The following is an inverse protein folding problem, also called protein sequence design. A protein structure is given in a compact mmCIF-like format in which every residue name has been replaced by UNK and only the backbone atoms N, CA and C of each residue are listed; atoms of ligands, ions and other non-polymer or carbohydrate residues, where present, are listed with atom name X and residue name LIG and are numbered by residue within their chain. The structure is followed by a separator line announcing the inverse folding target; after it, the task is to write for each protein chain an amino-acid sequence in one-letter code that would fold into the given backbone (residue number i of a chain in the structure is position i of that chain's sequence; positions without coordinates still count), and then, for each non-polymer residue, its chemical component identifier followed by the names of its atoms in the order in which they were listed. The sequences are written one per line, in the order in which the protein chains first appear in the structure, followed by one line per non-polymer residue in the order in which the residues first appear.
data_IF_734237269433
#
_entry.id   IF_734237269433
#
_cell.length_a   1.000
_cell.length_b   1.000
_cell.length_c   1.000
_cell.angle_alpha   90.00
_cell.angle_beta   90.00
_cell.angle_gamma   90.00
#
_symmetry.space_group_name_H-M   'P 1'
#
loop_
_entity.id
_entity.type
_entity.pdbx_description
1 polymer ?
#
# COMPACT_ATOMS: atom_id res chain seq x y z
N UNK A 1 79.09 25.77 -7.73
CA UNK A 1 78.44 25.74 -6.77
C UNK A 1 77.30 25.65 -7.03
N UNK A 2 76.19 24.80 -7.01
CA UNK A 2 74.92 25.20 -8.20
C UNK A 2 74.01 25.62 -7.72
N UNK A 3 73.35 27.03 -8.08
CA UNK A 3 72.21 28.08 -7.69
C UNK A 3 70.80 27.12 -8.04
N UNK A 4 70.10 26.20 -7.80
CA UNK A 4 69.29 25.94 -8.26
C UNK A 4 67.78 26.22 -7.67
N UNK A 5 67.40 26.93 -7.40
CA UNK A 5 65.94 27.41 -6.53
C UNK A 5 66.08 29.03 -7.51
N UNK A 6 65.08 29.42 -7.97
CA UNK A 6 64.10 30.25 -8.27
C UNK A 6 62.99 29.90 -9.27
N UNK A 7 62.18 29.19 -9.29
CA UNK A 7 61.19 29.69 -9.86
C UNK A 7 59.59 28.58 -9.25
N UNK A 8 59.61 29.65 -8.11
CA UNK A 8 58.10 29.92 -7.55
C UNK A 8 56.79 29.86 -8.24
N UNK A 9 57.07 30.31 -9.63
CA UNK A 9 56.16 30.06 -10.75
C UNK A 9 55.43 29.30 -10.96
N UNK A 10 56.07 28.25 -11.03
CA UNK A 10 55.77 26.75 -12.23
C UNK A 10 55.26 25.74 -10.79
N UNK A 11 55.65 26.14 -9.77
CA UNK A 11 54.93 25.18 -8.47
C UNK A 11 53.44 25.15 -8.41
N UNK A 12 53.06 26.58 -8.45
CA UNK A 12 51.34 27.16 -8.28
C UNK A 12 50.62 26.54 -9.11
N UNK A 13 50.76 26.43 -10.59
CA UNK A 13 49.80 25.52 -11.35
C UNK A 13 49.94 24.20 -10.86
N UNK A 14 50.88 23.69 -10.81
CA UNK A 14 50.58 21.96 -9.82
C UNK A 14 50.14 21.86 -9.13
N UNK A 15 50.35 22.86 -7.72
CA UNK A 15 49.40 23.03 -6.67
C UNK A 15 48.13 23.46 -6.49
N UNK A 16 47.59 24.14 -7.65
CA UNK A 16 46.35 24.52 -7.91
C UNK A 16 45.95 23.34 -8.63
N UNK A 17 46.34 22.82 -9.72
CA UNK A 17 45.68 21.51 -10.42
C UNK A 17 45.52 20.48 -9.23
N UNK A 18 46.11 20.31 -8.33
CA UNK A 18 45.79 19.37 -7.15
C UNK A 18 44.94 19.53 -6.32
N UNK A 19 44.97 20.74 -6.11
CA UNK A 19 43.73 21.05 -5.56
C UNK A 19 42.13 20.69 -5.88
N UNK A 20 42.65 21.37 -6.96
CA UNK A 20 40.89 21.04 -7.69
C UNK A 20 40.77 19.78 -8.31
N UNK A 21 41.71 18.54 -8.57
CA UNK A 21 41.80 17.07 -8.41
C UNK A 21 41.14 16.94 -6.80
N UNK A 22 41.28 17.20 -5.67
CA UNK A 22 41.09 17.23 -4.52
C UNK A 22 39.72 17.22 -4.36
N UNK A 23 39.43 18.55 -4.42
CA UNK A 23 38.41 18.70 -4.64
C UNK A 23 37.10 18.59 -5.36
N UNK A 24 37.31 18.17 -6.48
CA UNK A 24 36.33 17.51 -7.45
C UNK A 24 36.24 16.02 -6.88
N UNK A 25 37.33 15.51 -6.63
CA UNK A 25 36.82 14.11 -6.28
C UNK A 25 36.24 13.79 -4.42
N UNK A 26 36.40 14.72 -3.58
CA UNK A 26 35.57 14.99 -2.69
C UNK A 26 34.14 15.02 -2.82
N UNK A 27 33.82 16.39 -3.77
CA UNK A 27 32.33 16.48 -4.20
C UNK A 27 31.92 15.43 -4.95
N UNK A 28 32.28 15.03 -5.88
CA UNK A 28 32.14 13.46 -6.62
C UNK A 28 31.54 12.22 -5.28
N UNK A 29 32.35 11.97 -4.55
CA UNK A 29 31.92 10.36 -3.32
C UNK A 29 30.62 11.51 -2.64
N UNK A 30 30.85 12.85 -1.88
CA UNK A 30 30.18 13.00 -1.52
C UNK A 30 28.23 12.79 -1.96
N UNK A 31 28.19 13.00 -3.32
CA UNK A 31 27.24 13.23 -4.03
C UNK A 31 26.64 11.87 -3.92
N UNK A 32 27.43 10.79 -4.51
CA UNK A 32 27.60 9.37 -4.76
C UNK A 32 27.01 8.76 -3.38
N UNK A 33 27.13 9.05 -2.61
CA UNK A 33 27.24 9.09 -1.27
C UNK A 33 25.19 9.03 -0.70
N UNK A 34 25.22 10.53 -1.24
CA UNK A 34 23.87 10.99 -1.34
C UNK A 34 23.06 10.35 -2.35
N UNK A 35 23.11 10.02 -3.30
CA UNK A 35 22.42 9.33 -4.41
C UNK A 35 22.21 8.03 -3.56
N UNK A 36 23.08 7.18 -3.62
CA UNK A 36 23.12 5.85 -2.77
C UNK A 36 21.70 5.76 -1.80
N UNK A 37 22.12 6.68 -0.65
CA UNK A 37 21.21 6.99 0.36
C UNK A 37 19.39 7.24 0.31
N UNK A 38 19.33 8.42 -1.03
CA UNK A 38 18.54 8.64 -1.38
C UNK A 38 17.27 7.17 -2.57
N UNK A 39 18.56 6.53 -2.90
CA UNK A 39 17.54 5.30 -3.84
C UNK A 39 17.60 4.10 -2.96
N UNK A 40 18.52 4.32 -2.04
CA UNK A 40 18.58 3.12 -0.63
C UNK A 40 16.73 3.35 -0.04
N UNK A 41 16.09 4.60 0.42
CA UNK A 41 14.92 4.65 0.72
C UNK A 41 13.86 4.75 -0.08
N UNK A 42 14.15 4.77 -1.34
CA UNK A 42 13.15 4.76 -2.27
C UNK A 42 12.65 3.21 -2.32
N UNK A 43 13.90 2.33 -2.47
CA UNK A 43 13.88 0.65 -2.51
C UNK A 43 12.50 0.30 -1.32
N UNK A 44 12.72 0.85 0.13
CA UNK A 44 12.19 0.32 0.90
C UNK A 44 10.88 0.66 1.08
N UNK A 45 10.30 1.55 -0.04
CA UNK A 45 8.92 2.36 0.23
C UNK A 45 7.53 1.22 -0.04
N UNK A 46 6.47 1.28 0.78
CA UNK A 46 5.97 0.54 0.78
C UNK A 46 4.93 0.70 -0.68
N UNK A 47 4.50 -0.24 -0.61
CA UNK A 47 3.60 -0.33 -2.14
C UNK A 47 2.33 -1.27 -2.51
N UNK A 48 1.35 -0.95 -2.31
CA UNK A 48 0.03 -1.60 -2.26
C UNK A 48 -0.70 -1.34 -3.80
N UNK A 49 -1.08 -2.58 -4.38
CA UNK A 49 -1.80 -2.92 -5.60
C UNK A 49 -2.99 -3.46 -5.15
N UNK A 50 -4.26 -2.57 -5.16
CA UNK A 50 -5.06 -2.70 -5.08
C UNK A 50 -5.91 -3.01 -5.96
N UNK A 51 -7.15 -4.30 -6.18
CA UNK A 51 -7.38 -5.63 -7.37
C UNK A 51 -9.02 -6.13 -7.21
N UNK A 52 -9.61 -5.91 -7.87
CA UNK A 52 -10.90 -6.64 -7.98
C UNK A 52 -12.15 -5.91 -6.88
N UNK A 53 -11.61 -4.09 -7.20
CA UNK A 53 -12.91 -3.85 -6.20
C UNK A 53 -14.27 -3.98 -6.52
N UNK A 54 -15.20 -4.10 -5.72
CA UNK A 54 -16.25 -4.20 -5.55
C UNK A 54 -17.25 -4.10 -4.54
N UNK A 55 -18.26 -2.72 -4.66
CA UNK A 55 -19.23 -2.62 -4.09
C UNK A 55 -20.95 -3.05 -4.39
N UNK A 56 -21.44 -3.68 -3.44
CA UNK A 56 -22.91 -4.28 -3.70
C UNK A 56 -23.28 -3.34 -2.77
N UNK A 57 -25.15 -2.73 -2.97
CA UNK A 57 -26.20 -2.77 -2.25
C UNK A 57 -27.40 -3.77 -2.84
N UNK A 58 -27.59 -4.44 -1.76
CA UNK A 58 -29.00 -4.82 -1.52
C UNK A 58 -29.64 -3.80 -0.62
N UNK A 59 -29.52 -4.03 0.51
CA UNK A 59 -30.84 -3.06 1.19
C UNK A 59 -29.77 -1.89 1.85
N UNK A 60 -30.35 -0.79 3.04
CA UNK A 60 -30.19 -0.20 3.94
C UNK A 60 -29.24 -1.09 5.58
N UNK A 61 -30.00 -2.14 5.22
CA UNK A 61 -28.69 -3.28 6.23
C UNK A 61 -27.68 -4.20 5.58
N UNK A 62 -27.80 -4.36 4.47
CA UNK A 62 -27.22 -5.27 3.60
C UNK A 62 -26.38 -5.00 2.42
N UNK A 63 -25.32 -4.25 2.50
CA UNK A 63 -24.46 -3.71 1.53
C UNK A 63 -23.31 -4.56 2.00
N UNK A 64 -22.27 -4.52 0.85
CA UNK A 64 -21.56 -5.63 0.68
C UNK A 64 -20.03 -4.72 -0.05
N UNK A 65 -19.16 -4.26 0.89
CA UNK A 65 -17.49 -3.90 -0.41
C UNK A 65 -16.73 -5.05 0.08
N UNK A 66 -15.84 -5.04 -1.30
CA UNK A 66 -14.49 -5.92 -1.33
C UNK A 66 -13.46 -5.13 -2.18
N UNK A 67 -12.55 -5.78 -1.42
CA UNK A 67 -11.15 -5.15 -1.91
C UNK A 67 -10.01 -6.52 -2.03
N UNK A 68 -9.23 -6.40 -2.81
CA UNK A 68 -8.09 -7.43 -2.89
C UNK A 68 -6.82 -5.99 -2.47
N UNK A 69 -5.94 -6.87 -2.08
CA UNK A 69 -4.93 -5.78 -1.00
C UNK A 69 -3.34 -6.74 -1.50
N UNK A 70 -2.72 -6.08 -2.42
CA UNK A 70 -1.63 -7.14 -2.78
C UNK A 70 -0.29 -5.71 -2.22
N UNK A 71 0.43 -6.62 -1.05
CA UNK A 71 1.60 -5.86 -1.23
C UNK A 71 2.57 -6.38 -2.09
N UNK A 72 2.84 -5.15 -2.82
CA UNK A 72 4.10 -5.45 -3.72
C UNK A 72 5.57 -4.86 -3.54
N UNK A 73 5.36 -4.23 -1.99
CA UNK A 73 6.78 -3.61 -1.84
C UNK A 73 7.53 -4.41 -1.59
N UNK A 74 8.87 -3.87 -1.00
CA UNK A 74 9.91 -4.47 -0.37
C UNK A 74 9.87 -5.23 1.18
N UNK A 75 8.82 -4.29 1.81
CA UNK A 75 8.21 -4.12 3.66
C UNK A 75 7.48 -4.60 3.57
N UNK A 76 7.37 -4.49 5.06
CA UNK A 76 5.75 -5.57 5.69
C UNK A 76 5.04 -3.50 5.93
N UNK A 77 3.71 -3.75 5.18
CA UNK A 77 2.86 -2.73 5.55
C UNK A 77 2.14 -2.78 6.88
N UNK A 78 1.44 -2.18 7.52
CA UNK A 78 0.67 -1.65 8.25
C UNK A 78 -0.94 -1.33 7.90
N UNK A 79 -1.55 -1.88 7.79
CA UNK A 79 -2.70 -1.53 7.33
C UNK A 79 -4.04 -0.91 8.78
N UNK A 80 -4.30 0.19 8.36
CA UNK A 80 -4.83 0.67 9.90
C UNK A 80 -7.00 1.22 9.90
N UNK A 81 -6.63 0.99 8.78
CA UNK A 81 -8.19 1.56 8.11
C UNK A 81 -8.63 1.33 7.08
N UNK A 82 -10.02 0.68 6.71
CA UNK A 82 -10.65 1.03 5.36
C UNK A 82 -12.21 1.99 5.33
N UNK A 83 -12.23 2.21 4.05
CA UNK A 83 -13.44 3.51 4.00
C UNK A 83 -14.13 3.48 2.94
N UNK A 84 -15.25 3.21 2.37
CA UNK A 84 -16.43 3.23 1.55
C UNK A 84 -16.69 4.80 1.36
N UNK A 85 -17.03 5.54 0.58
CA UNK A 85 -17.72 6.86 0.40
C UNK A 85 -17.16 7.49 1.76
N UNK A 86 -15.92 7.33 1.88
CA UNK A 86 -15.48 8.66 2.79
C UNK A 86 -15.91 8.27 4.10
N UNK A 87 -16.46 7.40 4.56
CA UNK A 87 -17.20 6.54 5.89
C UNK A 87 -16.51 5.58 6.02
N UNK A 88 -15.73 5.65 7.56
CA UNK A 88 -14.86 4.74 8.45
C UNK A 88 -15.33 3.46 8.78
N UNK A 89 -14.82 2.51 7.78
CA UNK A 89 -15.89 1.30 8.26
C UNK A 89 -15.04 0.46 9.78
N UNK A 90 -15.60 0.28 10.64
CA UNK A 90 -14.96 -0.32 11.63
C UNK A 90 -14.75 -1.70 11.60
N UNK A 91 -13.69 -1.78 12.12
CA UNK A 91 -12.96 -3.40 12.26
C UNK A 91 -14.42 -4.47 12.90
N UNK A 92 -14.53 -4.26 14.08
CA UNK A 92 -15.20 -4.93 14.67
C UNK A 92 -16.79 -4.27 15.15
N UNK A 93 -17.49 -3.86 14.58
CA UNK A 93 -18.70 -3.13 15.11
C UNK A 93 -19.44 -4.01 15.32
N UNK A 94 -20.85 -3.60 15.62
CA UNK A 94 -22.02 -4.53 15.85
C UNK A 94 -22.76 -5.06 14.68
N UNK A 95 -22.95 -3.69 13.64
CA UNK A 95 -23.69 -3.76 11.97
C UNK A 95 -22.97 -3.54 11.29
N UNK A 96 -21.37 -2.86 11.48
CA UNK A 96 -20.35 -2.89 10.79
C UNK A 96 -19.39 -3.44 10.49
N UNK A 97 -18.71 -4.14 10.32
CA UNK A 97 -17.64 -5.27 10.32
C UNK A 97 -16.97 -5.60 9.53
N UNK A 98 -15.01 -5.43 9.24
CA UNK A 98 -14.85 -5.67 8.33
C UNK A 98 -14.20 -7.41 8.81
N UNK A 99 -14.05 -8.23 7.38
CA UNK A 99 -13.60 -9.65 7.59
C UNK A 99 -12.44 -10.03 6.76
N UNK A 100 -11.17 -10.26 6.73
CA UNK A 100 -9.93 -10.32 6.14
C UNK A 100 -9.56 -12.05 6.05
N UNK A 101 -9.34 -12.15 4.97
CA UNK A 101 -8.38 -13.42 4.81
C UNK A 101 -6.86 -12.73 4.54
N UNK A 102 -5.77 -13.63 4.55
CA UNK A 102 -4.30 -13.38 4.09
C UNK A 102 -3.89 -14.94 3.43
N UNK A 103 -3.04 -14.83 1.82
CA UNK A 103 -2.68 -15.81 1.37
C UNK A 103 -1.08 -15.31 1.05
N UNK A 104 0.05 -16.22 1.08
CA UNK A 104 1.10 -15.64 -0.28
C UNK A 104 0.72 -15.57 -1.67
N UNK A 105 1.60 -14.88 -1.97
CA UNK A 105 1.30 -14.57 -3.83
C UNK A 105 -0.02 -13.82 -3.97
N UNK A 106 -0.10 -13.19 -5.30
CA UNK A 106 -0.86 -13.14 -5.86
C UNK A 106 -2.47 -13.45 -6.00
N UNK A 107 -3.58 -12.68 -5.47
CA UNK A 107 -4.89 -13.30 -5.97
C UNK A 107 -5.46 -12.86 -6.95
N UNK A 108 -5.65 -13.26 -8.12
CA UNK A 108 -6.75 -13.13 -9.42
C UNK A 108 -7.74 -13.83 -9.66
N UNK A 109 -8.76 -13.24 -8.39
CA UNK A 109 -10.24 -13.82 -9.18
C UNK A 109 -10.72 -12.67 -8.65
N UNK A 110 -12.30 -12.59 -9.34
CA UNK A 110 -13.08 -11.93 -9.63
C UNK A 110 -13.88 -12.19 -7.88
N UNK A 111 -14.59 -11.29 -6.93
CA UNK A 111 -15.00 -11.36 -6.02
C UNK A 111 -16.93 -11.05 -6.32
N UNK A 112 -17.53 -12.11 -5.55
CA UNK A 112 -19.10 -11.68 -6.21
C UNK A 112 -19.89 -11.20 -4.80
N UNK A 113 -20.90 -10.75 -4.62
CA UNK A 113 -21.91 -10.69 -3.54
C UNK A 113 -22.01 -11.88 -2.57
N UNK A 114 -21.58 -11.76 -1.24
CA UNK A 114 -22.12 -12.20 -0.36
C UNK A 114 -22.82 -12.19 0.94
N UNK A 115 -24.29 -12.98 0.81
CA UNK A 115 -25.02 -12.84 2.32
C UNK A 115 -24.85 -12.73 3.59
N UNK A 116 -24.55 -13.89 3.54
CA UNK A 116 -24.19 -14.56 4.96
C UNK A 116 -23.43 -14.49 5.26
N UNK A 117 -22.59 -13.05 5.77
CA UNK A 117 -21.46 -13.29 7.12
C UNK A 117 -21.67 -13.62 7.86
N UNK A 118 -20.90 -13.91 9.07
CA UNK A 118 -20.93 -14.09 10.33
C UNK A 118 -20.30 -13.47 11.05
N UNK A 119 -20.71 -12.30 12.27
CA UNK A 119 -19.41 -11.70 12.70
C UNK A 119 -18.98 -12.58 13.53
N UNK A 120 -19.50 -13.77 14.27
CA UNK A 120 -18.83 -14.57 15.26
C UNK A 120 -19.03 -15.69 14.49
N UNK A 121 -18.84 -16.39 13.56
CA UNK A 121 -19.06 -17.69 13.10
C UNK A 121 -17.86 -18.08 12.13
N UNK A 122 -18.01 -19.34 11.77
CA UNK A 122 -17.09 -19.71 10.27
C UNK A 122 -17.38 -18.78 9.16
N UNK A 123 -16.92 -18.22 8.63
CA UNK A 123 -16.79 -17.57 7.26
C UNK A 123 -16.06 -18.35 6.34
N UNK A 124 -16.92 -19.12 5.40
CA UNK A 124 -15.96 -19.51 4.25
C UNK A 124 -16.45 -19.30 2.93
N UNK A 125 -15.62 -19.03 2.35
CA UNK A 125 -16.06 -18.69 0.54
C UNK A 125 -14.63 -19.58 0.03
N UNK A 126 -15.55 -19.89 -1.19
CA UNK A 126 -14.93 -21.30 -2.16
C UNK A 126 -14.35 -19.53 -3.50
N UNK A 127 -13.56 -19.39 -3.58
CA UNK A 127 -13.16 -18.26 -4.63
C UNK A 127 -11.99 -18.95 -5.65
N UNK A 128 -12.48 -19.13 -6.86
CA UNK A 128 -11.92 -20.21 -8.12
C UNK A 128 -11.47 -21.64 -7.72
N UNK A 129 -11.83 -22.45 -7.06
CA UNK A 129 -11.56 -23.76 -6.36
C UNK A 129 -11.04 -23.89 -4.82
N UNK A 130 -10.90 -22.38 -4.73
CA UNK A 130 -9.69 -22.69 -3.21
C UNK A 130 -10.37 -22.01 -2.25
N UNK A 131 -11.02 -22.62 -1.13
CA UNK A 131 -11.54 -22.36 -0.08
C UNK A 131 -10.92 -21.38 1.05
N UNK A 132 -11.43 -20.31 0.88
CA UNK A 132 -10.91 -19.11 2.15
C UNK A 132 -11.55 -19.02 3.40
N UNK A 133 -11.00 -18.93 4.23
CA UNK A 133 -11.91 -18.71 5.28
C UNK A 133 -11.45 -17.59 6.08
N UNK A 134 -12.36 -16.54 6.37
CA UNK A 134 -12.48 -15.20 7.08
C UNK A 134 -12.65 -15.05 8.35
N UNK A 135 -11.59 -14.09 8.95
CA UNK A 135 -11.87 -13.76 10.17
C UNK A 135 -11.90 -12.79 10.32
N UNK A 136 -13.40 -11.76 11.32
CA UNK A 136 -13.55 -10.53 12.13
C UNK A 136 -12.16 -10.07 11.78
N UNK A 137 -12.21 -8.99 11.72
CA UNK A 137 -10.58 -7.92 12.05
C UNK A 137 -10.47 -7.26 13.80
N UNK A 138 -10.36 -7.88 14.28
CA UNK A 138 -10.20 -7.19 16.13
C UNK A 138 -8.93 -5.75 16.16
N UNK A 139 -7.79 -6.07 15.52
CA UNK A 139 -6.70 -5.23 15.53
C UNK A 139 -6.42 -4.81 14.08
N UNK A 140 -5.00 -3.92 13.85
CA UNK A 140 -4.45 -3.48 13.09
C UNK A 140 -3.39 -4.86 12.52
N UNK A 141 -4.23 -4.28 11.18
CA UNK A 141 -3.17 -5.75 10.33
C UNK A 141 -2.16 -5.62 9.54
N UNK A 142 -1.20 -6.49 9.85
CA UNK A 142 0.36 -6.39 9.56
C UNK A 142 0.17 -7.47 7.67
N UNK A 143 0.31 -6.40 6.65
CA UNK A 143 0.43 -7.18 5.36
C UNK A 143 1.96 -7.42 5.25
N UNK A 144 2.56 -8.55 5.08
CA UNK A 144 3.69 -9.19 4.56
C UNK A 144 4.18 -8.83 3.43
N UNK A 145 4.87 -8.52 2.70
CA UNK A 145 5.94 -7.96 1.63
C UNK A 145 5.50 -9.18 0.34
N UNK A 146 5.02 -9.91 -0.51
CA UNK A 146 4.37 -10.36 -1.22
C UNK A 146 3.31 -11.24 -0.95
N UNK A 147 2.33 -11.03 -0.16
CA UNK A 147 1.48 -11.30 0.38
C UNK A 147 0.36 -10.67 0.31
N UNK A 148 -0.99 -11.25 -0.31
CA UNK A 148 -2.01 -10.38 -0.48
C UNK A 148 -3.29 -10.94 0.72
N UNK A 149 -3.68 -9.95 0.58
CA UNK A 149 -5.49 -9.61 1.98
C UNK A 149 -6.46 -9.71 0.83
N UNK A 150 -7.85 -10.54 1.63
CA UNK A 150 -9.01 -10.01 0.66
C UNK A 150 -9.70 -9.60 1.60
N UNK A 151 -10.20 -8.35 1.32
CA UNK A 151 -11.22 -8.01 2.66
C UNK A 151 -12.91 -7.88 2.24
N UNK A 152 -13.28 -8.27 3.03
CA UNK A 152 -15.06 -7.98 3.23
C UNK A 152 -15.66 -7.15 4.32
N UNK A 153 -16.22 -5.95 3.86
CA UNK A 153 -16.78 -5.10 4.31
C UNK A 153 -18.07 -5.38 4.48
N UNK A 154 -18.72 -5.69 5.46
CA UNK A 154 -20.29 -5.75 5.88
C UNK A 154 -20.82 -4.66 5.92
N UNK A 155 -21.94 -4.06 5.63
CA UNK A 155 -22.85 -2.63 5.91
C UNK A 155 -21.84 -1.60 5.66
N UNK A 156 -20.57 -1.56 5.22
CA UNK A 156 -20.33 0.00 4.87
C UNK A 156 -21.10 0.74 4.95
N UNK A 157 -20.81 2.00 6.39
CA UNK A 157 -22.28 2.40 6.40
C UNK A 157 -22.29 4.04 5.44
N UNK A 158 -23.74 4.81 5.01
CA UNK A 158 -23.64 5.98 4.33
C UNK A 158 -24.02 5.52 2.83
N UNK A 159 -24.48 3.41 2.47
CA UNK A 159 -24.73 3.51 0.99
C UNK A 159 -25.96 3.75 0.80
N UNK A 160 -26.99 3.81 0.07
CA UNK A 160 -28.64 4.55 -0.07
C UNK A 160 -28.73 3.50 -1.49
N UNK A 161 -30.00 3.34 -1.65
CA UNK A 161 -30.28 2.86 -3.38
C UNK A 161 -29.83 4.05 -4.08
N UNK A 162 -29.70 4.95 -3.71
CA UNK A 162 -29.08 6.14 -5.00
C UNK A 162 -27.75 6.22 -5.81
N UNK A 163 -27.05 5.54 -4.62
CA UNK A 163 -25.61 5.01 -4.92
C UNK A 163 -25.37 3.75 -5.97
N UNK A 164 -26.46 3.32 -6.14
CA UNK A 164 -26.36 2.00 -7.46
C UNK A 164 -26.27 2.63 -8.83
N UNK A 165 -25.09 2.14 -9.36
CA UNK A 165 -24.67 3.25 -10.61
C UNK A 165 -23.79 3.92 -10.87
N UNK A 166 -23.82 4.77 -9.07
CA UNK A 166 -22.31 5.63 -9.19
C UNK A 166 -21.67 5.16 -8.95
N UNK A 167 -19.82 5.79 -9.34
CA UNK A 167 -18.89 5.32 -8.79
C UNK A 167 -18.57 5.87 -7.30
N UNK A 168 -18.16 4.96 -6.72
CA UNK A 168 -18.09 5.31 -5.14
C UNK A 168 -16.65 5.45 -4.80
N UNK A 169 -15.20 5.49 -4.18
CA UNK A 169 -14.54 5.64 -3.46
C UNK A 169 -14.27 4.80 -2.39
N UNK A 170 -13.38 3.72 -2.70
CA UNK A 170 -12.81 2.77 -1.83
C UNK A 170 -11.28 3.12 -1.38
N UNK A 171 -11.17 2.93 0.14
CA UNK A 171 -9.55 3.73 0.29
C UNK A 171 -9.31 2.58 1.35
N UNK A 172 -8.21 2.46 1.53
CA UNK A 172 -7.06 1.75 2.47
C UNK A 172 -6.05 2.71 2.80
N UNK A 173 -6.29 2.66 4.17
CA UNK A 173 -5.10 3.89 4.92
C UNK A 173 -4.22 2.88 5.50
N UNK A 174 -3.08 3.17 5.41
CA UNK A 174 -1.59 2.65 6.01
C UNK A 174 -0.75 3.37 6.88
N UNK A 175 -0.14 3.04 7.80
CA UNK A 175 0.18 3.97 8.45
C UNK A 175 1.37 5.08 7.57
N UNK A 176 1.76 4.89 6.35
CA UNK A 176 2.27 5.62 5.74
C UNK A 176 1.94 6.71 4.68
N UNK A 177 0.79 5.79 3.53
CA UNK A 177 -0.02 6.21 3.19
C UNK A 177 -1.41 6.17 2.81
N UNK A 178 -2.20 6.49 1.69
CA UNK A 178 -3.55 6.13 1.66
C UNK A 178 -3.70 5.64 0.05
N UNK A 179 -4.85 4.32 -0.21
CA UNK A 179 -4.48 3.67 -1.47
C UNK A 179 -5.87 4.21 -2.02
N UNK A 180 -6.46 4.73 -2.81
CA UNK A 180 -7.63 4.88 -3.21
C UNK A 180 -7.84 4.21 -4.62
N UNK A 181 -8.72 3.64 -4.87
CA UNK A 181 -9.45 3.16 -6.00
C UNK A 181 -11.28 3.45 -6.50
N UNK A 182 -11.73 3.45 -7.22
CA UNK A 182 -13.18 3.70 -7.64
C UNK A 182 -13.95 2.66 -8.70
N UNK A 183 -15.06 1.87 -7.50
CA UNK A 183 -16.03 1.25 -8.39
C UNK A 183 -17.56 1.81 -8.35
N UNK A 184 -18.26 1.12 -9.54
CA UNK A 184 -19.71 1.49 -9.64
C UNK A 184 -20.25 0.99 -8.54
N UNK A 185 -21.56 1.40 -7.94
CA UNK A 185 -22.05 0.14 -7.03
C UNK A 185 -22.79 -0.90 -8.07
N UNK A 186 -23.09 -2.00 -7.28
CA UNK A 186 -24.15 -3.06 -7.86
C UNK A 186 -24.75 -3.22 -7.45
N UNK A 187 -26.05 -3.40 -7.90
CA UNK A 187 -27.87 -4.02 -7.29
C UNK A 187 -27.08 -5.43 -7.19
N UNK A 188 -27.81 -6.27 -6.21
CA UNK A 188 -28.01 -7.36 -6.15
C UNK A 188 -29.32 -7.80 -6.62
#
# INVERSE_FOLDING_TARGET
MMKLFRNKKALSTVVATLILLVVSVLLAGVGSYFAINVTGTRIQQEKLYLSSVSVWYENINSSLGSIIVTNTGATDVILSKVTIKGRDSTWNGTSTYVLYTKKEGIISADLEYVSNFNQTGTNALDIDGTTYNFTVVSENLILQSGWTMLFFIVNPGNLIVYDVGTPIRVMIVTGQALYATETVVKAV
#
